data_IF_678161541739
#
_entry.id   IF_678161541739
#
_cell.length_a   1.000
_cell.length_b   1.000
_cell.length_c   1.000
_cell.angle_alpha   90.00
_cell.angle_beta   90.00
_cell.angle_gamma   90.00
#
_symmetry.space_group_name_H-M   'P 1'
#
loop_
_entity.id
_entity.type
_entity.pdbx_description
1 polymer ?
#
# COMPACT_ATOMS: atom_id res chain seq x y z
N UNK A 1 -4.38 -7.91 -7.87
CA UNK A 1 -4.97 -9.06 -8.08
C UNK A 1 -3.89 -9.43 -9.14
N UNK A 2 -3.08 -9.18 -10.20
CA UNK A 2 -2.28 -9.95 -11.18
C UNK A 2 -1.43 -10.94 -10.12
N UNK A 3 -0.93 -10.39 -9.01
CA UNK A 3 0.00 -11.60 -8.42
C UNK A 3 -0.61 -12.60 -8.07
N UNK A 4 -2.06 -12.61 -7.76
CA UNK A 4 -2.89 -13.46 -6.97
C UNK A 4 -3.52 -14.41 -8.44
N UNK A 5 -3.75 -13.65 -9.26
CA UNK A 5 -3.66 -14.69 -10.54
C UNK A 5 -2.28 -15.35 -11.19
N UNK A 6 -1.77 -14.89 -10.98
CA UNK A 6 -0.69 -15.35 -11.45
C UNK A 6 -0.07 -16.75 -10.44
N UNK A 7 -0.27 -16.28 -9.19
CA UNK A 7 0.17 -17.29 -8.11
C UNK A 7 -1.18 -17.98 -7.92
N UNK A 8 -2.36 -18.76 -8.96
CA UNK A 8 -3.20 -19.18 -8.57
C UNK A 8 -4.15 -18.94 -7.47
N UNK A 9 -4.64 -18.07 -7.03
CA UNK A 9 -5.44 -17.58 -5.25
C UNK A 9 -6.50 -16.28 -5.59
N UNK A 10 -6.46 -15.89 -6.74
CA UNK A 10 -7.63 -15.15 -7.18
C UNK A 10 -8.89 -15.83 -6.65
N UNK A 11 -9.11 -16.84 -7.25
CA UNK A 11 -10.70 -17.50 -7.12
C UNK A 11 -10.61 -17.71 -5.68
N UNK A 12 -9.44 -18.01 -5.02
CA UNK A 12 -9.83 -18.04 -3.64
C UNK A 12 -10.21 -16.10 -2.71
N UNK A 13 -9.62 -15.73 -3.34
CA UNK A 13 -10.21 -14.33 -2.87
C UNK A 13 -11.47 -13.93 -3.81
N UNK A 14 -11.50 -14.46 -4.55
CA UNK A 14 -13.40 -14.10 -5.04
C UNK A 14 -14.48 -14.83 -4.19
N UNK A 15 -13.89 -15.75 -3.99
CA UNK A 15 -14.85 -16.81 -2.99
C UNK A 15 -14.88 -16.35 -1.38
N UNK A 16 -13.99 -15.33 -1.04
CA UNK A 16 -13.98 -14.97 0.49
C UNK A 16 -14.99 -13.96 0.64
N UNK A 17 -15.99 -13.80 -0.54
CA UNK A 17 -17.03 -12.44 -0.63
C UNK A 17 -16.47 -10.96 -0.16
N UNK A 18 -15.55 -10.51 -0.53
CA UNK A 18 -14.57 -9.59 -0.57
C UNK A 18 -15.08 -9.09 -2.36
N UNK A 19 -16.00 -8.23 -1.94
CA UNK A 19 -16.24 -7.28 -2.96
C UNK A 19 -15.54 -6.87 -4.05
N UNK A 20 -15.68 -7.16 -5.45
CA UNK A 20 -14.81 -6.53 -6.62
C UNK A 20 -15.23 -5.05 -6.12
N UNK A 21 -14.36 -3.85 -6.95
CA UNK A 21 -14.84 -2.84 -7.39
C UNK A 21 -13.66 -2.42 -8.71
N UNK A 22 -14.15 -1.55 -9.70
CA UNK A 22 -13.75 -1.44 -10.75
C UNK A 22 -13.80 0.13 -11.48
N UNK A 23 -14.59 0.95 -10.32
CA UNK A 23 -14.48 2.48 -10.09
C UNK A 23 -13.91 3.13 -9.09
N UNK A 24 -13.42 4.11 -9.80
CA UNK A 24 -12.72 5.32 -8.59
C UNK A 24 -13.54 6.57 -8.96
N UNK A 25 -13.76 7.12 -7.96
CA UNK A 25 -14.18 8.31 -7.45
C UNK A 25 -13.36 9.07 -6.57
N UNK A 26 -12.73 9.97 -7.50
CA UNK A 26 -11.87 11.20 -7.06
C UNK A 26 -12.20 12.77 -7.05
N UNK A 27 -12.25 12.82 -5.45
CA UNK A 27 -13.54 14.20 -5.57
C UNK A 27 -12.45 15.37 -5.17
N UNK A 28 -12.09 16.61 -5.65
CA UNK A 28 -11.11 17.54 -5.55
C UNK A 28 -12.12 18.69 -4.62
N UNK A 29 -13.44 18.73 -4.27
CA UNK A 29 -13.79 19.41 -3.31
C UNK A 29 -15.08 20.16 -4.44
N UNK A 30 -14.55 20.97 -5.52
CA UNK A 30 -15.45 21.48 -6.44
C UNK A 30 -15.82 21.00 -7.53
N UNK A 31 -15.48 19.05 -7.64
CA UNK A 31 -15.60 18.51 -8.73
C UNK A 31 -15.11 17.22 -8.74
N UNK A 32 -15.63 16.37 -8.90
CA UNK A 32 -14.77 14.59 -9.29
C UNK A 32 -15.16 14.28 -10.07
N UNK A 33 -13.79 13.50 -10.53
CA UNK A 33 -13.43 12.31 -11.05
C UNK A 33 -14.21 11.38 -11.14
N UNK A 34 -14.85 10.82 -12.17
CA UNK A 34 -15.13 9.00 -11.52
C UNK A 34 -15.09 8.45 -13.37
N UNK A 35 -14.47 7.14 -12.91
CA UNK A 35 -13.95 6.85 -14.22
C UNK A 35 -13.23 4.84 -13.52
N UNK A 36 -13.06 3.99 -14.27
CA UNK A 36 -12.74 3.12 -14.32
C UNK A 36 -11.14 3.54 -14.82
N UNK A 37 -9.74 2.85 -13.84
CA UNK A 37 -8.43 2.67 -14.50
C UNK A 37 -8.17 1.41 -15.85
N UNK A 38 -7.56 1.99 -16.51
CA UNK A 38 -7.01 0.78 -17.35
C UNK A 38 -7.00 -0.86 -16.73
N UNK A 39 -7.30 -1.48 -17.19
CA UNK A 39 -6.68 -3.03 -16.80
C UNK A 39 -5.00 -2.95 -16.52
N UNK A 40 -4.82 -3.90 -15.31
CA UNK A 40 -3.54 -4.77 -15.33
C UNK A 40 -3.43 -6.47 -16.07
N UNK A 41 -2.82 -6.76 -16.89
CA UNK A 41 -2.81 -7.83 -16.87
C UNK A 41 -4.01 -8.40 -17.74
N UNK A 42 -5.07 -7.79 -18.20
CA UNK A 42 -6.56 -7.68 -18.65
C UNK A 42 -7.52 -7.98 -17.58
N UNK A 43 -6.84 -7.33 -16.51
CA UNK A 43 -7.95 -7.52 -14.82
C UNK A 43 -8.49 -6.15 -14.88
N UNK A 44 -9.59 -6.10 -15.11
CA UNK A 44 -10.63 -4.90 -14.41
C UNK A 44 -11.07 -4.58 -13.07
N UNK A 45 -10.66 -5.80 -11.98
CA UNK A 45 -11.38 -5.92 -11.00
C UNK A 45 -9.99 -5.13 -9.77
N UNK A 46 -10.26 -4.96 -9.10
CA UNK A 46 -9.82 -4.10 -7.45
C UNK A 46 -10.26 -4.83 -6.64
N UNK A 47 -9.66 -5.01 -5.66
CA UNK A 47 -10.32 -5.57 -4.05
C UNK A 47 -9.54 -5.11 -3.11
N UNK A 48 -10.31 -4.97 -1.86
CA UNK A 48 -9.70 -4.34 -0.79
C UNK A 48 -10.22 -5.37 0.91
N UNK A 49 -9.65 -6.62 0.41
CA UNK A 49 -9.94 -7.40 1.40
C UNK A 49 -9.62 -7.53 3.18
N UNK A 50 -10.16 -7.68 3.78
CA UNK A 50 -9.53 -7.77 5.44
C UNK A 50 -8.64 -8.42 5.44
N UNK A 51 -7.48 -8.02 6.43
CA UNK A 51 -6.34 -8.56 6.59
C UNK A 51 -6.48 -10.30 6.58
N UNK A 52 -7.35 -10.02 7.62
CA UNK A 52 -7.28 -11.72 8.38
C UNK A 52 -7.78 -12.46 7.36
N UNK A 53 -8.46 -12.18 5.89
CA UNK A 53 -8.87 -12.33 5.00
C UNK A 53 -7.96 -13.52 4.09
N UNK A 54 -7.15 -12.13 3.87
CA UNK A 54 -5.74 -12.25 2.53
C UNK A 54 -4.76 -12.72 3.17
N UNK A 55 -4.22 -12.07 4.80
CA UNK A 55 -2.70 -12.88 5.12
C UNK A 55 -3.22 -14.84 5.33
N UNK A 56 -4.68 -15.38 5.57
CA UNK A 56 -4.85 -16.37 5.73
C UNK A 56 -4.89 -17.21 4.14
N UNK A 57 -5.48 -16.90 3.31
CA UNK A 57 -4.80 -17.49 1.81
C UNK A 57 -3.61 -16.99 1.60
N UNK A 58 -3.12 -16.51 1.94
CA UNK A 58 -1.69 -16.51 1.42
C UNK A 58 -0.67 -17.31 2.56
N UNK A 59 -1.00 -17.45 3.20
CA UNK A 59 -0.66 -18.72 4.32
C UNK A 59 -0.83 -20.12 4.27
N UNK A 60 -1.58 -20.19 4.00
CA UNK A 60 -2.32 -21.66 3.59
C UNK A 60 -1.76 -22.31 2.12
N UNK A 61 -1.69 -21.09 1.23
CA UNK A 61 -1.01 -21.50 -0.18
C UNK A 61 0.26 -21.83 0.06
N UNK A 62 0.95 -21.05 1.02
CA UNK A 62 2.29 -21.14 1.46
C UNK A 62 2.75 -22.65 2.06
N UNK A 63 2.06 -23.17 2.79
CA UNK A 63 1.91 -24.38 3.35
C UNK A 63 1.53 -25.63 2.47
N UNK A 64 0.44 -25.14 1.75
CA UNK A 64 0.02 -25.90 0.46
C UNK A 64 1.48 -26.20 -0.66
N UNK A 65 2.22 -25.10 -0.89
CA UNK A 65 3.45 -25.22 -1.32
C UNK A 65 5.05 -25.54 -0.51
N UNK A 66 4.29 -26.38 0.76
CA UNK A 66 5.51 -26.81 1.21
C UNK A 66 6.37 -25.52 2.34
N UNK A 67 5.67 -25.01 2.73
CA UNK A 67 6.61 -23.76 4.01
C UNK A 67 5.77 -24.46 5.16
N UNK A 68 7.16 -24.74 6.18
CA UNK A 68 6.92 -24.76 7.59
C UNK A 68 5.87 -23.63 7.83
N UNK A 69 5.11 -23.92 8.67
CA UNK A 69 4.55 -22.98 9.34
C UNK A 69 4.38 -23.07 11.47
N UNK A 70 5.00 -21.99 11.78
CA UNK A 70 5.10 -21.92 13.21
C UNK A 70 4.23 -20.91 13.78
N UNK A 71 2.67 -20.73 13.93
CA UNK A 71 1.82 -19.98 14.76
C UNK A 71 2.73 -19.93 16.21
N UNK A 72 2.22 -18.46 16.87
CA UNK A 72 2.38 -18.20 18.20
C UNK A 72 4.03 -18.49 18.23
N UNK A 73 5.62 -18.38 17.64
CA UNK A 73 6.45 -18.22 17.71
C UNK A 73 7.14 -17.02 17.75
N UNK A 74 8.01 -16.20 18.75
CA UNK A 74 8.37 -15.12 18.83
C UNK A 74 9.61 -15.62 18.49
N UNK A 75 10.48 -14.44 17.79
CA UNK A 75 11.73 -14.46 17.01
C UNK A 75 11.99 -13.75 18.12
N UNK A 76 12.99 -13.45 19.06
CA UNK A 76 13.32 -12.88 19.76
C UNK A 76 14.58 -12.18 19.35
N UNK A 77 15.92 -13.08 18.68
CA UNK A 77 17.36 -12.68 18.06
C UNK A 77 17.67 -13.63 16.68
N UNK A 78 18.51 -12.74 16.03
CA UNK A 78 19.42 -13.56 15.19
C UNK A 78 20.69 -14.03 15.46
N UNK A 79 20.81 -15.56 15.44
CA UNK A 79 22.21 -15.96 15.53
C UNK A 79 23.04 -15.97 14.43
N UNK A 80 24.56 -16.10 14.78
CA UNK A 80 25.39 -15.56 14.01
C UNK A 80 26.96 -16.31 14.35
N UNK A 81 27.61 -16.42 13.58
CA UNK A 81 29.03 -17.15 13.12
C UNK A 81 29.75 -15.98 13.45
N UNK A 82 29.71 -14.94 13.58
CA UNK A 82 30.78 -13.47 13.65
C UNK A 82 31.17 -12.84 12.46
N UNK A 83 30.39 -13.59 10.82
CA UNK A 83 30.53 -12.87 9.71
C UNK A 83 29.05 -13.04 9.33
N UNK A 84 28.21 -13.95 9.52
CA UNK A 84 26.98 -14.14 8.85
C UNK A 84 26.04 -14.15 9.84
N UNK A 85 24.77 -14.35 9.31
CA UNK A 85 23.61 -14.48 10.12
C UNK A 85 23.46 -15.77 9.52
N UNK A 86 23.35 -16.97 10.94
CA UNK A 86 23.21 -18.20 10.41
C UNK A 86 21.77 -18.88 10.69
N UNK A 87 20.72 -18.09 11.13
CA UNK A 87 19.64 -18.54 11.53
C UNK A 87 18.80 -17.59 12.88
N UNK A 88 17.51 -18.34 13.53
CA UNK A 88 17.07 -17.24 14.61
C UNK A 88 17.30 -17.75 15.55
N UNK A 89 16.37 -17.49 17.12
CA UNK A 89 16.53 -18.05 18.04
C UNK A 89 15.10 -17.15 18.52
N UNK A 90 14.29 -17.95 19.29
CA UNK A 90 12.99 -17.65 19.55
C UNK A 90 12.52 -18.78 20.79
N UNK A 91 11.13 -18.08 20.93
CA UNK A 91 10.34 -18.58 21.91
C UNK A 91 8.72 -19.79 21.03
N UNK A 92 8.93 -20.71 21.28
CA UNK A 92 7.30 -21.12 20.94
C UNK A 92 6.14 -21.25 22.13
N UNK A 93 5.14 -21.57 21.53
CA UNK A 93 3.90 -21.79 22.15
C UNK A 93 3.85 -21.57 23.78
N UNK A 94 4.98 -22.43 24.55
CA UNK A 94 4.52 -23.19 25.40
C UNK A 94 6.18 -22.58 26.18
N UNK A 95 6.63 -21.55 25.63
CA UNK A 95 7.96 -20.74 26.01
C UNK A 95 9.07 -21.51 26.22
N UNK A 96 9.62 -22.52 25.16
CA UNK A 96 10.22 -23.25 25.19
C UNK A 96 11.29 -22.32 24.46
N UNK A 97 12.91 -22.57 24.80
CA UNK A 97 13.70 -21.66 23.74
C UNK A 97 13.95 -22.84 22.33
N UNK A 98 13.98 -22.17 21.11
CA UNK A 98 14.48 -22.86 20.32
C UNK A 98 15.39 -22.25 19.26
N UNK A 99 16.15 -22.80 18.58
CA UNK A 99 17.07 -22.56 17.67
C UNK A 99 16.78 -23.33 16.41
N UNK A 100 16.70 -22.12 15.31
CA UNK A 100 16.67 -22.83 14.01
C UNK A 100 17.94 -22.60 13.24
N UNK A 101 18.30 -23.20 12.40
CA UNK A 101 19.64 -22.29 11.33
C UNK A 101 19.06 -22.46 10.16
N UNK A 102 19.13 -21.74 9.11
CA UNK A 102 19.31 -21.28 7.74
C UNK A 102 20.45 -20.64 6.77
N UNK A 103 20.25 -20.93 5.41
CA UNK A 103 21.51 -20.67 4.84
C UNK A 103 20.93 -19.20 4.52
N UNK A 104 19.65 -18.52 5.02
CA UNK A 104 19.82 -17.02 5.01
C UNK A 104 18.29 -16.46 5.76
N UNK A 105 18.45 -15.47 6.38
CA UNK A 105 17.28 -15.24 7.24
C UNK A 105 16.36 -13.92 6.51
N UNK A 106 15.09 -14.35 5.82
CA UNK A 106 14.50 -13.56 5.69
C UNK A 106 13.37 -12.20 6.64
N UNK A 107 14.07 -11.24 6.95
CA UNK A 107 12.74 -10.20 7.46
C UNK A 107 12.02 -9.60 6.79
N UNK A 108 10.60 -10.17 6.95
CA UNK A 108 9.36 -9.59 6.58
C UNK A 108 8.30 -9.34 7.57
N UNK A 109 8.83 -8.17 8.28
CA UNK A 109 8.33 -8.40 9.85
C UNK A 109 8.14 -7.10 10.03
N UNK A 110 8.02 -6.60 8.73
CA UNK A 110 7.24 -4.54 8.71
C UNK A 110 8.07 -4.11 8.59
N UNK A 111 7.47 -2.76 9.22
CA UNK A 111 8.79 -1.35 9.61
C UNK A 111 9.34 -1.08 10.86
N UNK A 112 9.01 -2.23 11.89
CA UNK A 112 9.67 -2.00 12.84
C UNK A 112 10.53 -3.11 12.87
N UNK A 113 10.99 -3.94 11.92
CA UNK A 113 11.82 -5.28 11.82
C UNK A 113 12.67 -5.17 12.81
N UNK A 114 12.72 -6.56 13.71
CA UNK A 114 13.68 -7.15 14.55
C UNK A 114 14.69 -7.36 13.56
N UNK A 115 14.48 -7.67 12.32
CA UNK A 115 15.79 -8.02 11.59
C UNK A 115 16.61 -7.20 11.22
N UNK A 116 16.06 -6.38 10.75
CA UNK A 116 16.96 -4.91 10.00
C UNK A 116 17.33 -4.06 11.60
N UNK A 117 17.07 -4.43 12.43
CA UNK A 117 17.41 -3.67 13.54
C UNK A 117 18.32 -4.30 14.16
N UNK A 118 18.83 -5.73 14.25
CA UNK A 118 19.74 -7.12 15.42
C UNK A 118 21.08 -6.71 13.77
N UNK A 119 20.42 -6.52 12.47
CA UNK A 119 22.16 -6.20 11.31
C UNK A 119 22.33 -4.79 11.73
N UNK A 120 21.56 -3.45 11.79
CA UNK A 120 21.64 -2.57 11.73
C UNK A 120 21.48 -2.08 10.47
N UNK A 121 20.81 -2.28 9.54
CA UNK A 121 20.42 -2.37 8.33
C UNK A 121 20.57 -0.81 8.06
N UNK A 122 21.31 -0.29 7.19
CA UNK A 122 21.72 1.65 7.03
C UNK A 122 20.29 1.74 6.47
N UNK A 123 19.70 2.96 6.62
CA UNK A 123 18.65 3.42 6.26
C UNK A 123 18.94 4.93 5.02
N UNK A 124 18.71 4.88 3.88
CA UNK A 124 18.47 5.73 2.91
C UNK A 124 17.10 6.35 2.71
N UNK A 125 16.95 7.69 1.54
CA UNK A 125 16.47 8.27 1.42
C UNK A 125 15.02 8.12 2.66
N UNK A 126 15.41 8.74 3.78
CA UNK A 126 14.52 8.95 4.74
C UNK A 126 13.67 10.13 4.76
N UNK A 127 12.31 10.31 4.74
CA UNK A 127 11.52 11.39 4.84
C UNK A 127 10.77 11.36 5.81
N UNK A 128 10.99 10.65 6.95
CA UNK A 128 10.11 10.86 7.84
C UNK A 128 8.75 10.57 7.97
N UNK A 129 7.95 10.70 9.15
CA UNK A 129 6.89 10.29 9.38
C UNK A 129 5.89 11.78 8.79
N UNK A 130 5.20 11.53 7.49
CA UNK A 130 4.31 12.87 7.27
C UNK A 130 2.79 13.01 7.75
N UNK A 131 2.08 11.80 7.54
CA UNK A 131 0.87 11.43 8.15
C UNK A 131 0.58 10.45 8.95
N UNK A 132 -0.61 10.91 9.48
CA UNK A 132 -1.38 9.95 10.67
C UNK A 132 -2.76 9.60 9.71
N UNK A 133 -3.30 8.44 10.29
CA UNK A 133 -4.53 7.69 9.70
C UNK A 133 -5.44 7.24 11.05
N UNK A 134 -6.74 7.31 10.54
CA UNK A 134 -7.53 6.90 11.44
C UNK A 134 -8.65 5.99 10.88
N UNK A 135 -9.30 5.20 10.76
CA UNK A 135 -10.45 4.20 10.32
C UNK A 135 -10.95 3.59 11.27
N UNK A 136 -12.08 2.98 10.61
CA UNK A 136 -13.08 2.39 11.13
C UNK A 136 -13.76 1.30 9.96
N UNK A 137 -14.93 0.67 10.14
CA UNK A 137 -15.54 -0.21 9.17
C UNK A 137 -17.28 -0.22 9.64
N UNK A 138 -17.75 0.24 8.58
CA UNK A 138 -19.28 0.41 8.75
C UNK A 138 -19.94 -0.82 7.79
N UNK A 139 -21.09 -1.12 8.44
CA UNK A 139 -21.61 -1.07 7.44
C UNK A 139 -23.17 -0.07 6.54
N UNK A 140 -23.94 -0.71 5.95
CA UNK A 140 -25.26 -0.10 5.25
C UNK A 140 -24.48 1.82 4.67
N UNK A 141 -23.48 1.62 4.49
CA UNK A 141 -23.24 2.93 3.78
C UNK A 141 -23.15 2.24 2.22
N UNK A 142 -23.77 3.03 1.64
CA UNK A 142 -23.97 2.88 0.32
C UNK A 142 -22.98 3.53 -0.71
N UNK A 143 -22.11 2.98 -1.42
CA UNK A 143 -20.99 3.62 -2.53
C UNK A 143 -20.94 3.04 -3.55
N UNK A 144 -20.44 2.97 -5.06
CA UNK A 144 -20.23 2.35 -6.24
C UNK A 144 -18.56 2.07 -6.18
N UNK A 145 -17.92 2.27 -5.76
CA UNK A 145 -16.23 2.04 -5.91
C UNK A 145 -15.60 2.39 -4.91
N UNK A 146 -14.18 2.93 -5.18
CA UNK A 146 -13.50 3.22 -3.99
C UNK A 146 -13.83 4.71 -4.40
N UNK A 147 -14.02 5.51 -2.88
CA UNK A 147 -14.19 7.33 -3.14
C UNK A 147 -12.75 7.96 -2.56
N UNK A 148 -12.30 8.93 -2.72
CA UNK A 148 -11.21 9.18 -2.18
C UNK A 148 -11.98 10.99 -2.69
N UNK A 149 -11.36 11.18 -1.31
CA UNK A 149 -11.75 12.73 -1.78
C UNK A 149 -10.48 13.64 -0.57
N UNK A 150 -9.67 14.13 -1.65
CA UNK A 150 -8.62 15.10 -1.65
C UNK A 150 -8.93 16.87 -1.10
N UNK A 151 -8.51 16.87 -0.09
CA UNK A 151 -8.52 18.20 0.50
C UNK A 151 -7.20 18.60 1.40
N UNK A 152 -6.99 20.10 1.27
CA UNK A 152 -6.12 20.74 2.04
C UNK A 152 -5.86 19.90 3.41
N UNK A 153 -4.75 19.26 3.64
CA UNK A 153 -4.43 19.14 5.06
C UNK A 153 -5.34 17.40 5.36
N UNK A 154 -5.97 16.44 4.58
CA UNK A 154 -6.86 16.12 4.27
C UNK A 154 -7.14 14.76 3.08
N UNK A 155 -6.88 13.74 3.41
CA UNK A 155 -7.35 12.47 2.62
C UNK A 155 -8.53 11.37 3.13
N UNK A 156 -9.30 11.38 2.34
CA UNK A 156 -10.71 10.73 2.95
C UNK A 156 -10.81 9.19 1.73
N UNK A 157 -10.60 8.31 2.37
CA UNK A 157 -10.90 6.92 1.50
C UNK A 157 -11.84 5.79 2.15
N UNK A 158 -12.87 5.65 1.19
CA UNK A 158 -14.27 4.63 1.32
C UNK A 158 -13.76 3.57 0.16
N UNK A 159 -13.64 2.41 0.72
CA UNK A 159 -13.69 1.49 -0.12
C UNK A 159 -14.38 0.00 0.63
N UNK A 160 -15.50 -0.86 -0.15
CA UNK A 160 -15.82 -2.15 -0.04
C UNK A 160 -15.19 -3.18 0.48
N UNK A 161 -15.20 -4.03 1.63
CA UNK A 161 -14.24 -4.86 1.90
C UNK A 161 -15.42 -6.09 2.62
N UNK A 162 -14.76 -7.18 3.14
CA UNK A 162 -15.57 -8.49 3.23
C UNK A 162 -16.82 -8.22 4.09
N UNK A 163 -18.08 -9.16 4.47
CA UNK A 163 -18.74 -9.24 5.30
C UNK A 163 -19.87 -7.87 4.88
N UNK A 164 -20.04 -7.29 4.35
CA UNK A 164 -20.82 -6.10 3.89
C UNK A 164 -20.28 -5.12 4.12
N UNK A 165 -19.29 -4.64 4.63
CA UNK A 165 -18.75 -3.85 5.40
C UNK A 165 -17.99 -2.82 4.45
N UNK A 166 -17.77 -1.15 4.63
CA UNK A 166 -16.93 -0.41 4.21
C UNK A 166 -16.15 -0.06 5.07
N UNK A 167 -14.86 -0.01 4.35
CA UNK A 167 -13.89 0.96 5.28
C UNK A 167 -13.64 2.30 4.89
N UNK A 168 -14.03 3.02 5.97
CA UNK A 168 -13.39 4.83 5.90
C UNK A 168 -12.15 4.79 6.69
N UNK A 169 -11.05 5.52 6.11
CA UNK A 169 -10.15 6.00 6.58
C UNK A 169 -9.65 7.38 6.21
N UNK A 170 -9.32 7.73 7.57
CA UNK A 170 -8.88 9.73 7.31
C UNK A 170 -7.16 9.26 7.27
N UNK A 171 -6.93 10.06 6.69
CA UNK A 171 -5.73 10.69 6.39
C UNK A 171 -5.20 12.12 7.23
N UNK A 172 -4.71 12.08 7.79
CA UNK A 172 -4.18 13.56 8.97
C UNK A 172 -2.86 13.78 8.92
N UNK A 173 -2.42 15.34 8.71
CA UNK A 173 -0.91 15.34 9.07
C UNK A 173 -0.92 14.68 10.52
N UNK A 174 0.78 14.05 10.40
CA UNK A 174 1.31 13.98 11.77
C UNK A 174 1.21 14.31 12.90
N UNK A 175 1.47 15.60 12.39
CA UNK A 175 1.02 16.47 13.72
C UNK A 175 -0.06 16.62 14.30
N UNK A 176 -0.75 16.32 14.10
CA UNK A 176 -2.47 16.11 14.44
C UNK A 176 -2.79 14.83 15.36
N UNK A 177 -1.40 13.84 15.06
CA UNK A 177 -2.45 12.37 15.71
C UNK A 177 -2.67 13.24 17.43
N UNK A 178 -1.75 12.92 18.12
CA UNK A 178 -2.22 13.39 19.80
C UNK A 178 -3.44 14.20 19.77
N UNK A 179 -3.66 15.03 19.25
CA UNK A 179 -5.05 15.78 19.14
C UNK A 179 -6.41 14.89 18.96
N UNK A 180 -6.50 14.47 17.45
CA UNK A 180 -7.10 13.62 17.01
C UNK A 180 -7.50 12.20 18.27
N UNK A 181 -6.66 11.60 18.79
CA UNK A 181 -6.45 10.83 19.49
C UNK A 181 -6.91 11.21 20.84
N UNK A 182 -6.86 12.25 21.70
CA UNK A 182 -7.90 12.31 22.46
C UNK A 182 -9.48 12.22 22.61
N UNK A 183 -10.16 12.58 21.11
CA UNK A 183 -11.31 12.71 20.71
C UNK A 183 -11.67 12.14 19.21
N UNK A 184 -10.34 11.03 19.17
CA UNK A 184 -10.94 10.35 18.02
C UNK A 184 -12.84 10.34 17.02
N UNK A 185 -13.42 9.94 17.99
CA UNK A 185 -15.11 9.86 16.98
C UNK A 185 -15.44 11.47 16.61
N UNK A 186 -15.44 11.98 17.31
CA UNK A 186 -15.79 13.49 17.35
C UNK A 186 -14.62 14.00 16.55
N UNK A 187 -13.44 14.36 16.24
CA UNK A 187 -12.68 14.56 15.15
C UNK A 187 -12.83 13.73 13.82
N UNK A 188 -13.32 12.36 13.63
CA UNK A 188 -13.46 11.59 12.67
C UNK A 188 -14.77 11.98 11.77
N UNK A 189 -16.14 12.35 12.62
CA UNK A 189 -17.30 12.67 11.78
C UNK A 189 -17.07 13.88 11.86
N UNK A 190 -16.21 14.98 12.54
CA UNK A 190 -16.19 16.45 12.06
C UNK A 190 -15.37 16.44 10.94
N UNK A 191 -14.20 15.85 10.46
CA UNK A 191 -13.60 15.89 9.03
C UNK A 191 -14.34 15.39 8.06
N UNK A 192 -15.50 14.23 8.45
CA UNK A 192 -16.30 13.84 7.26
C UNK A 192 -16.89 14.65 6.57
N UNK A 193 -18.00 15.49 7.87
CA UNK A 193 -18.73 16.36 7.46
C UNK A 193 -18.65 17.60 7.20
N UNK A 194 -17.02 18.24 7.05
CA UNK A 194 -16.60 19.14 6.51
C UNK A 194 -16.13 19.14 5.04
N UNK A 195 -15.39 17.60 4.94
CA UNK A 195 -14.75 17.68 3.66
C UNK A 195 -15.45 16.18 2.58
N UNK A 196 -16.33 15.82 3.28
CA UNK A 196 -17.18 15.12 2.51
C UNK A 196 -18.99 14.69 3.00
N UNK A 197 -19.84 16.29 2.74
CA UNK A 197 -20.94 16.14 3.78
C UNK A 197 -21.71 15.15 2.96
N UNK A 198 -21.66 15.18 1.64
CA UNK A 198 -22.64 13.94 1.04
C UNK A 198 -22.11 12.37 1.78
N UNK A 199 -21.06 12.25 1.67
CA UNK A 199 -20.41 11.03 2.33
C UNK A 199 -21.41 11.10 3.93
N UNK A 200 -21.25 11.89 4.49
CA UNK A 200 -21.68 12.56 5.98
C UNK A 200 -23.16 12.27 6.47
N UNK A 201 -23.90 12.21 5.36
CA UNK A 201 -25.07 12.24 4.76
C UNK A 201 -25.85 10.51 5.14
N UNK A 202 -24.59 9.68 4.65
CA UNK A 202 -25.07 8.58 3.94
C UNK A 202 -24.58 7.70 5.31
N UNK A 203 -23.61 7.81 6.55
CA UNK A 203 -23.73 7.42 7.80
C UNK A 203 -24.98 7.91 8.50
N UNK A 204 -25.77 8.74 8.51
CA UNK A 204 -26.84 9.29 9.05
C UNK A 204 -27.32 7.67 9.41
N UNK A 205 -27.84 6.90 8.27
CA UNK A 205 -28.64 5.63 8.76
C UNK A 205 -27.51 4.12 8.30
N UNK A 206 -25.82 4.35 8.71
CA UNK A 206 -25.03 3.25 8.90
C UNK A 206 -24.34 3.33 9.96
N UNK A 207 -24.01 1.95 10.64
CA UNK A 207 -23.90 1.58 11.67
C UNK A 207 -21.88 1.13 12.03
N UNK A 208 -21.59 2.06 12.69
CA UNK A 208 -20.10 1.44 12.99
C UNK A 208 -20.01 -0.07 13.59
N UNK A 209 -19.55 -0.25 13.19
CA UNK A 209 -19.09 -2.04 13.38
C UNK A 209 -17.89 -2.43 14.33
N UNK A 210 -16.94 -1.39 14.19
CA UNK A 210 -15.85 -1.78 14.59
C UNK A 210 -15.16 -0.56 15.53
N UNK A 211 -14.33 -0.66 16.91
CA UNK A 211 -13.76 0.62 16.92
C UNK A 211 -12.68 1.15 15.91
N UNK A 212 -12.40 2.07 16.43
CA UNK A 212 -11.56 3.02 15.54
C UNK A 212 -9.90 2.48 15.77
N UNK A 213 -9.54 2.02 14.93
CA UNK A 213 -7.90 2.25 14.62
C UNK A 213 -7.16 3.08 14.05
N UNK A 214 -5.98 3.32 14.46
CA UNK A 214 -5.36 4.57 13.41
C UNK A 214 -3.50 4.33 14.26
N UNK A 215 -3.00 5.28 13.46
CA UNK A 215 -1.23 4.95 13.48
C UNK A 215 -0.97 6.75 13.43
N UNK A 216 0.32 6.57 14.46
CA UNK A 216 1.24 7.28 13.66
C UNK A 216 2.92 7.42 14.02
N UNK A 217 2.48 6.00 13.37
CA UNK A 217 4.15 5.45 12.83
C UNK A 217 3.76 5.29 11.69
N UNK A 218 4.16 6.00 10.48
CA UNK A 218 3.84 5.81 9.32
C UNK A 218 5.23 6.26 8.47
N UNK A 219 6.48 5.97 8.69
CA UNK A 219 7.57 6.22 8.48
C UNK A 219 7.86 6.10 6.98
N UNK A 220 8.40 6.86 6.11
CA UNK A 220 9.02 6.94 4.80
C UNK A 220 10.59 6.71 4.31
N UNK A 221 11.09 5.54 4.16
CA UNK A 221 12.27 5.09 4.13
C UNK A 221 12.60 3.96 3.13
N UNK A 222 13.72 3.60 2.76
CA UNK A 222 14.62 2.82 2.02
C UNK A 222 15.42 1.92 3.05
N UNK A 223 16.06 0.69 3.27
CA UNK A 223 17.11 0.07 3.79
C UNK A 223 17.45 -0.54 2.78
N UNK A 224 18.95 -0.79 3.29
CA UNK A 224 19.86 -1.44 2.50
C UNK A 224 18.89 -3.12 2.41
N UNK A 225 18.71 -3.58 1.55
CA UNK A 225 17.96 -4.69 1.76
C UNK A 225 18.56 -6.12 1.97
N UNK A 226 20.20 -6.42 2.13
CA UNK A 226 20.63 -7.91 2.59
C UNK A 226 21.75 -7.63 2.86
N UNK A 227 22.48 -8.68 3.17
CA UNK A 227 23.85 -9.03 3.84
C UNK A 227 24.03 -9.95 4.09
N UNK A 228 25.27 -10.59 4.65
CA UNK A 228 25.43 -11.82 4.98
C UNK A 228 24.71 -12.53 5.43
N UNK A 229 24.27 -13.46 5.19
CA UNK A 229 23.07 -14.37 5.48
C UNK A 229 21.58 -14.00 5.69
N UNK A 230 21.52 -12.48 5.39
CA UNK A 230 19.71 -11.70 5.69
C UNK A 230 19.43 -11.33 4.40
N UNK A 231 18.18 -10.95 3.97
CA UNK A 231 17.30 -9.94 3.32
C UNK A 231 16.62 -9.79 4.32
N UNK A 232 16.07 -8.54 3.92
CA UNK A 232 14.36 -7.82 4.35
C UNK A 232 13.71 -8.17 2.73
N UNK A 233 12.27 -7.60 2.83
CA UNK A 233 11.41 -7.58 1.92
C UNK A 233 10.02 -6.96 2.26
N UNK A 234 10.04 -6.33 1.80
CA UNK A 234 8.09 -5.41 2.18
C UNK A 234 8.22 -4.12 2.72
N UNK A 235 8.05 -3.95 4.11
CA UNK A 235 7.86 -2.73 4.55
C UNK A 235 9.45 -2.88 5.90
N UNK A 236 9.81 -4.07 5.88
CA UNK A 236 10.97 -4.13 6.50
C UNK A 236 12.20 -3.69 5.87
N UNK A 237 12.30 -3.36 4.09
CA UNK A 237 13.45 -3.03 3.64
C UNK A 237 12.98 -1.49 3.08
N UNK A 238 11.77 -1.90 2.44
CA UNK A 238 11.27 -0.29 1.86
C UNK A 238 9.72 -0.39 2.01
N UNK A 239 9.50 0.81 3.30
CA UNK A 239 8.09 1.76 3.25
C UNK A 239 8.29 2.87 3.13
N UNK A 240 6.37 3.61 2.73
CA UNK A 240 6.01 4.47 2.07
C UNK A 240 4.90 4.74 3.37
N UNK A 241 4.56 6.30 2.89
CA UNK A 241 3.03 6.62 3.67
C UNK A 241 1.56 5.64 2.84
N UNK A 242 0.62 5.46 3.52
CA UNK A 242 -0.12 4.46 2.69
C UNK A 242 -1.22 5.44 1.98
N UNK A 243 -0.90 6.28 1.76
CA UNK A 243 -1.76 7.40 1.09
C UNK A 243 -2.59 7.07 -0.31
N UNK A 244 -1.55 6.16 -0.92
CA UNK A 244 -2.00 5.53 -2.34
C UNK A 244 -2.33 4.06 -1.94
N UNK A 245 -2.44 3.84 -1.06
CA UNK A 245 -2.69 2.25 -0.88
C UNK A 245 -2.25 1.09 -1.30
N UNK A 246 -1.19 1.37 -1.37
CA UNK A 246 -0.28 0.38 -2.76
C UNK A 246 0.69 -0.80 -1.77
N UNK A 247 0.51 -0.42 -0.46
CA UNK A 247 1.43 -1.12 0.42
C UNK A 247 1.53 -2.84 0.22
N UNK A 248 0.56 -3.43 -0.36
CA UNK A 248 -0.10 -4.88 -0.19
C UNK A 248 0.72 -5.79 -1.65
N UNK A 249 0.04 -4.86 -2.57
CA UNK A 249 0.84 -4.79 -4.37
C UNK A 249 2.52 -4.57 -4.10
N UNK A 250 2.92 -3.68 -3.38
CA UNK A 250 4.34 -3.18 -3.27
C UNK A 250 5.14 -4.87 -2.58
N UNK A 251 4.60 -5.37 -1.68
CA UNK A 251 5.14 -6.06 -0.51
C UNK A 251 5.03 -7.37 -1.61
N UNK A 252 4.05 -7.88 -2.43
CA UNK A 252 3.99 -9.20 -3.24
C UNK A 252 4.75 -8.70 -4.67
N UNK A 253 4.85 -7.77 -4.84
CA UNK A 253 6.02 -7.54 -5.96
C UNK A 253 7.83 -7.82 -5.56
N UNK A 254 8.06 -7.03 -4.58
CA UNK A 254 8.78 -7.01 -3.78
C UNK A 254 9.78 -8.99 -3.38
N UNK A 255 8.38 -9.57 -2.62
CA UNK A 255 8.37 -10.92 -2.48
C UNK A 255 8.99 -11.99 -3.31
N UNK A 256 8.17 -11.20 -5.04
CA UNK A 256 8.78 -12.25 -6.30
C UNK A 256 9.51 -11.63 -6.39
N UNK A 257 9.96 -10.56 -6.58
CA UNK A 257 11.55 -10.33 -6.79
C UNK A 257 12.56 -11.16 -6.06
N UNK A 258 12.37 -11.08 -4.80
CA UNK A 258 13.35 -11.32 -3.62
C UNK A 258 13.53 -13.04 -4.09
N UNK A 259 12.62 -13.61 -3.85
CA UNK A 259 12.54 -15.25 -4.39
C UNK A 259 13.07 -15.60 -5.67
N UNK A 260 12.94 -14.55 -6.79
CA UNK A 260 14.13 -14.95 -8.13
C UNK A 260 15.69 -14.97 -7.88
N UNK A 261 15.82 -13.75 -6.90
CA UNK A 261 16.95 -13.34 -6.98
C UNK A 261 17.79 -14.74 -6.08
N UNK A 262 16.91 -15.18 -5.36
CA UNK A 262 17.42 -16.26 -4.50
C UNK A 262 17.47 -17.41 -5.29
N UNK A 263 16.46 -17.75 -5.65
CA UNK A 263 15.98 -18.87 -6.71
C UNK A 263 17.39 -19.12 -7.74
N UNK A 264 17.63 -17.95 -8.52
CA UNK A 264 19.10 -17.93 -8.99
C UNK A 264 20.36 -18.34 -7.85
N UNK A 265 20.24 -17.73 -6.83
CA UNK A 265 21.62 -17.90 -6.44
C UNK A 265 21.70 -19.11 -5.72
N UNK A 266 21.10 -19.98 -5.29
CA UNK A 266 20.53 -21.32 -4.90
C UNK A 266 20.74 -22.20 -5.55
N UNK A 267 20.54 -21.81 -7.14
CA UNK A 267 20.73 -23.09 -8.64
C UNK A 267 22.17 -22.73 -8.84
N UNK A 268 23.18 -21.82 -8.10
CA UNK A 268 24.74 -21.36 -8.55
C UNK A 268 24.37 -20.61 -9.97
N UNK A 269 23.73 -20.19 -10.53
CA UNK A 269 23.37 -18.90 -11.74
C UNK A 269 23.85 -18.25 -11.35
N UNK A 270 23.96 -17.24 -10.19
CA UNK A 270 24.80 -16.24 -9.47
C UNK A 270 24.82 -16.43 -8.52
N UNK A 271 26.50 -15.78 -8.32
CA UNK A 271 26.55 -15.73 -6.44
C UNK A 271 25.61 -15.21 -5.62
N UNK A 272 25.26 -15.37 -4.12
CA UNK A 272 24.39 -14.61 -3.36
C UNK A 272 24.61 -13.18 -3.17
N UNK A 273 25.99 -12.61 -3.08
CA UNK A 273 25.74 -11.18 -2.94
C UNK A 273 25.44 -10.41 -4.67
N UNK A 274 25.76 -10.89 -5.48
CA UNK A 274 25.61 -10.39 -6.61
C UNK A 274 24.17 -10.37 -6.77
N UNK A 275 23.20 -11.71 -6.94
CA UNK A 275 21.72 -11.97 -7.07
C UNK A 275 21.07 -10.39 -5.94
N UNK A 276 21.33 -10.57 -4.43
CA UNK A 276 20.77 -9.66 -3.65
C UNK A 276 21.04 -8.37 -4.20
N UNK A 277 22.20 -7.88 -4.82
CA UNK A 277 22.77 -6.24 -5.03
C UNK A 277 21.77 -5.66 -6.08
N UNK A 278 21.26 -7.18 -7.46
CA UNK A 278 20.38 -6.92 -8.70
C UNK A 278 19.00 -6.81 -7.91
N UNK A 279 18.65 -7.40 -6.87
CA UNK A 279 17.68 -7.15 -5.76
C UNK A 279 16.96 -5.77 -5.60
N UNK A 280 18.14 -5.39 -4.68
CA UNK A 280 18.27 -4.02 -4.57
C UNK A 280 17.96 -2.64 -5.67
N UNK A 281 18.84 -3.07 -6.53
CA UNK A 281 19.08 -2.15 -7.43
C UNK A 281 17.78 -2.10 -8.69
N UNK A 282 17.09 -3.62 -9.22
CA UNK A 282 15.49 -3.30 -9.52
C UNK A 282 14.52 -2.85 -8.33
N UNK A 283 14.52 -3.11 -7.07
CA UNK A 283 13.77 -2.76 -6.23
C UNK A 283 13.19 -0.68 -6.20
N UNK A 284 14.84 -0.63 -6.14
CA UNK A 284 15.13 0.58 -5.91
C UNK A 284 14.53 1.74 -7.84
N UNK A 285 14.99 0.98 -8.32
CA UNK A 285 14.48 1.58 -10.12
C UNK A 285 12.97 1.25 -10.23
N UNK A 286 12.20 0.47 -10.00
CA UNK A 286 10.83 0.39 -9.74
C UNK A 286 10.27 1.39 -9.51
N UNK A 287 10.37 1.73 -7.97
CA UNK A 287 9.89 2.30 -6.84
C UNK A 287 10.18 3.82 -6.67
N UNK A 288 11.07 4.09 -7.09
CA UNK A 288 11.70 5.52 -6.49
C UNK A 288 11.29 6.52 -6.68
N UNK A 289 10.62 6.40 -8.05
CA UNK A 289 9.46 7.40 -8.75
C UNK A 289 8.24 7.14 -7.88
N UNK A 290 7.33 6.25 -8.20
CA UNK A 290 6.68 6.13 -6.87
C UNK A 290 6.74 6.49 -5.73
N UNK A 291 7.68 6.60 -4.99
CA UNK A 291 8.16 6.99 -3.65
C UNK A 291 7.90 8.50 -3.52
N UNK A 292 9.07 9.37 -4.01
CA UNK A 292 9.02 10.54 -4.07
C UNK A 292 7.47 11.50 -4.11
N UNK A 293 6.46 10.73 -5.69
CA UNK A 293 5.09 11.02 -5.65
C UNK A 293 4.12 10.74 -4.53
N UNK A 294 4.51 9.76 -3.93
CA UNK A 294 3.91 9.52 -2.80
C UNK A 294 4.07 10.15 -2.02
N UNK A 295 4.96 10.87 -1.35
CA UNK A 295 5.76 11.28 -0.10
C UNK A 295 5.19 13.00 -0.66
N UNK A 296 5.26 13.82 -2.28
CA UNK A 296 4.82 14.61 -2.07
C UNK A 296 3.17 14.93 -1.63
N UNK A 297 2.16 13.79 -2.13
CA UNK A 297 0.86 13.52 -1.83
C UNK A 297 0.72 13.55 -0.48
N UNK A 298 1.51 13.08 0.33
CA UNK A 298 1.40 12.34 1.71
C UNK A 298 1.84 14.04 2.74
N UNK A 299 2.50 15.28 1.68
CA UNK A 299 2.60 16.44 2.66
C UNK A 299 1.24 16.59 3.06
N UNK A 300 -0.15 16.41 1.91
CA UNK A 300 -1.51 16.55 1.96
C UNK A 300 -1.84 18.17 1.94
N UNK A 301 -0.82 18.86 1.00
CA UNK A 301 -0.78 20.26 0.85
C UNK A 301 -1.69 20.35 -0.31
N UNK A 302 -2.31 21.73 -0.61
CA UNK A 302 -3.20 21.75 -2.12
C UNK A 302 -2.57 21.40 -2.94
N UNK A 303 -3.04 21.28 -4.21
CA UNK A 303 -2.22 20.98 -5.34
C UNK A 303 -2.13 22.25 -6.16
N UNK A 304 -0.96 22.08 -6.59
CA UNK A 304 -0.30 23.38 -7.70
C UNK A 304 -1.44 23.75 -8.55
N UNK A 305 -1.59 24.73 -9.12
CA UNK A 305 -2.22 25.71 -9.85
C UNK A 305 -2.42 24.80 -11.45
N UNK A 306 -1.28 24.49 -11.41
CA UNK A 306 -1.12 23.31 -13.10
C UNK A 306 -1.53 22.22 -12.62
N UNK A 307 -1.87 21.89 -11.82
CA UNK A 307 -2.41 20.11 -11.22
C UNK A 307 -3.68 20.78 -11.13
N UNK A 308 -4.11 21.67 -10.64
CA UNK A 308 -5.61 22.02 -11.00
C UNK A 308 -6.42 22.28 -12.07
N UNK A 309 -5.39 22.48 -12.91
CA UNK A 309 -6.13 23.22 -14.50
C UNK A 309 -5.71 21.86 -15.29
N UNK A 310 -4.88 20.89 -14.71
CA UNK A 310 -5.15 19.45 -15.98
C UNK A 310 -6.04 19.07 -15.00
N UNK A 311 -6.41 18.99 -13.17
CA UNK A 311 -7.84 18.30 -13.08
C UNK A 311 -9.16 18.42 -13.80
N UNK A 312 -9.40 20.09 -14.05
CA UNK A 312 -10.24 20.57 -15.03
C UNK A 312 -9.70 20.04 -16.26
N UNK A 313 -8.83 20.24 -17.03
CA UNK A 313 -9.09 19.66 -18.34
C UNK A 313 -9.26 18.48 -18.59
N UNK A 314 -9.20 17.53 -17.55
CA UNK A 314 -9.48 15.78 -17.73
C UNK A 314 -11.29 16.17 -17.50
N UNK A 315 -12.16 16.93 -17.15
CA UNK A 315 -13.29 16.99 -17.03
C UNK A 315 -14.31 16.75 -18.38
N UNK A 316 -15.18 14.99 -17.96
CA UNK A 316 -15.87 14.94 -19.65
C UNK A 316 -15.03 14.26 -20.85
N UNK A 317 -13.93 14.29 -19.95
CA UNK A 317 -13.23 12.71 -20.99
C UNK A 317 -13.08 11.87 -20.18
N UNK A 318 -14.07 11.04 -20.59
CA UNK A 318 -14.06 9.45 -19.58
C UNK A 318 -12.54 8.55 -19.98
N UNK A 319 -11.58 8.84 -21.10
CA UNK A 319 -10.49 7.94 -21.42
C UNK A 319 -9.58 8.86 -20.84
N UNK A 320 -9.21 9.97 -20.52
CA UNK A 320 -8.22 10.57 -19.58
C UNK A 320 -8.37 10.44 -18.49
N UNK A 321 -9.42 10.41 -17.75
CA UNK A 321 -9.98 10.23 -16.70
C UNK A 321 -9.29 9.22 -16.21
N UNK A 322 -9.61 7.58 -16.81
CA UNK A 322 -9.26 6.44 -16.69
C UNK A 322 -7.71 6.52 -16.47
N UNK A 323 -7.21 7.01 -17.58
CA UNK A 323 -5.78 7.04 -17.33
C UNK A 323 -5.21 7.43 -16.13
N UNK A 324 -5.77 8.86 -15.86
CA UNK A 324 -5.18 9.86 -14.68
C UNK A 324 -6.00 8.73 -13.59
N UNK A 325 -6.82 8.13 -13.02
CA UNK A 325 -7.30 7.45 -12.42
C UNK A 325 -6.26 5.77 -12.33
N UNK A 326 -5.54 5.54 -13.33
CA UNK A 326 -4.62 4.19 -13.56
C UNK A 326 -3.53 4.43 -12.76
N UNK A 327 -3.14 6.08 -12.96
CA UNK A 327 -1.85 6.46 -11.79
C UNK A 327 -2.15 6.17 -10.59
N UNK A 328 -3.42 6.25 -9.82
CA UNK A 328 -3.57 6.18 -8.66
C UNK A 328 -3.45 4.29 -8.22
N UNK A 329 -4.56 3.87 -9.12
CA UNK A 329 -4.12 2.61 -9.43
C UNK A 329 -3.05 1.58 -9.47
N UNK A 330 -1.91 2.78 -9.85
CA UNK A 330 -0.66 1.97 -10.36
C UNK A 330 -0.60 1.03 -11.86
N UNK A 331 -1.79 1.38 -12.67
CA UNK A 331 -2.04 0.48 -13.97
C UNK A 331 -1.65 1.55 -14.79
N UNK A 332 -1.06 2.56 -15.13
CA UNK A 332 -0.33 3.93 -15.84
C UNK A 332 0.83 4.35 -15.01
N UNK A 333 1.73 4.55 -16.18
CA UNK A 333 3.18 4.79 -15.37
C UNK A 333 2.87 6.48 -15.39
N UNK A 334 3.40 6.54 -14.21
CA UNK A 334 3.39 8.11 -13.75
C UNK A 334 3.72 8.93 -14.43
N UNK A 335 5.47 8.40 -15.06
CA UNK A 335 6.47 9.52 -16.16
C UNK A 335 5.73 9.36 -17.70
N UNK A 336 4.61 8.91 -18.03
CA UNK A 336 3.97 8.55 -19.13
C UNK A 336 3.42 9.66 -19.01
N UNK A 337 2.03 9.48 -17.68
CA UNK A 337 0.85 10.02 -18.00
C UNK A 337 1.36 11.90 -17.58
N UNK A 338 2.33 12.01 -16.70
CA UNK A 338 2.55 13.25 -16.32
C UNK A 338 3.87 13.99 -17.65
N UNK A 339 4.12 13.18 -18.65
CA UNK A 339 4.84 13.68 -18.67
C UNK A 339 4.72 15.09 -20.17
N UNK A 340 5.47 15.94 -20.25
CA UNK A 340 4.94 17.33 -20.85
C UNK A 340 4.20 17.26 -22.34
N UNK A 341 4.72 16.15 -22.83
CA UNK A 341 3.71 15.99 -24.07
C UNK A 341 2.30 15.26 -23.74
N UNK A 342 2.06 14.26 -23.15
CA UNK A 342 0.62 13.88 -22.86
C UNK A 342 -0.02 15.25 -21.99
N UNK A 343 0.44 16.23 -21.24
CA UNK A 343 -0.14 17.12 -20.53
C UNK A 343 -0.63 18.07 -21.89
N UNK A 344 0.37 17.90 -22.60
CA UNK A 344 0.43 19.23 -23.35
C UNK A 344 -1.04 18.96 -24.50
N UNK A 345 -1.14 17.85 -24.86
CA UNK A 345 -1.96 17.12 -26.01
C UNK A 345 -3.42 17.22 -24.41
N UNK A 346 -3.73 16.94 -23.63
CA UNK A 346 -4.66 17.39 -22.93
C UNK A 346 -5.04 18.32 -22.73
N UNK A 347 -4.47 19.49 -22.24
CA UNK A 347 -4.31 20.62 -22.58
C UNK A 347 -5.25 21.77 -23.35
N UNK A 348 -4.67 21.13 -24.33
CA UNK A 348 -5.00 21.56 -26.01
C UNK A 348 -6.52 20.87 -25.77
N UNK A 349 -6.63 19.74 -26.08
CA UNK A 349 -7.89 18.94 -26.13
C UNK A 349 -8.84 19.92 -25.30
N UNK A 350 -8.51 20.00 -24.43
CA UNK A 350 -9.67 20.35 -23.67
C UNK A 350 -10.20 22.53 -23.89
N UNK A 351 -8.92 22.96 -24.22
CA UNK A 351 -8.88 24.31 -24.84
C UNK A 351 -10.01 24.55 -26.51
N UNK A 352 -10.20 23.38 -26.84
CA UNK A 352 -10.60 23.07 -27.82
C UNK A 352 -12.62 22.74 -27.62
N UNK A 353 -12.94 22.38 -26.22
CA UNK A 353 -14.18 22.31 -25.96
C UNK A 353 -14.93 23.65 -25.72
N UNK A 354 -15.98 23.84 -26.77
CA UNK A 354 -16.75 24.77 -26.42
C UNK A 354 -17.23 25.41 -24.82
N UNK A 355 -17.00 26.49 -24.33
CA UNK A 355 -17.94 26.27 -22.94
C UNK A 355 -18.57 26.00 -22.81
N UNK A 356 -19.48 25.22 -21.94
CA UNK A 356 -20.55 24.52 -21.41
C UNK A 356 -21.25 25.72 -20.70
#
# INVERSE_FOLDING_TARGET
VAHLKRWGLLDKLRASNCPSTRQIKFDVGPFALVGAPPPADGNYEAFAPRRRVLDKILVDAAVEAGAELRERFTVEELTTDGKSITGIRGRDANGATITEHARIVIGADGARSLVADAVKAPIYFDRGMLTCNYYTYWSGVQHEGVELYAREGRTIVVDKTNDGLSMICIVFPKEEFDQIRSNIEGEYLRTIKQNAPALFERLRNAKREERFAGTGFLPNFFRRPYGHGWALVGDAGYVKDPILAQGITNSFSRAQLLAGALDEAFLGLSNMEDALADYEHKRNNEVLAMFEHNTQLAMLEPPPPETVALLNALRGNSFEIGRFLGTVAGTVSLTEFFSPENIGRIMERAALKPAA
#
